data_IF_379596921879
#
_entry.id   IF_379596921879
#
_cell.length_a   1.000
_cell.length_b   1.000
_cell.length_c   1.000
_cell.angle_alpha   90.00
_cell.angle_beta   90.00
_cell.angle_gamma   90.00
#
_symmetry.space_group_name_H-M   'P 1'
#
loop_
_entity.id
_entity.type
_entity.pdbx_description
1 polymer ?
#
# COMPACT_ATOMS: atom_id res chain seq x y z
N UNK A 1 -45.52 43.37 54.87
CA UNK A 1 -44.83 44.64 55.50
C UNK A 1 -44.57 45.67 54.60
N UNK A 2 -45.18 46.69 54.32
CA UNK A 2 -44.60 48.23 53.45
C UNK A 2 -43.58 48.69 54.41
N UNK A 3 -42.32 49.08 54.28
CA UNK A 3 -41.53 50.38 54.55
C UNK A 3 -41.17 50.58 52.91
N UNK A 4 -41.32 52.52 53.02
CA UNK A 4 -41.15 53.29 51.87
C UNK A 4 -40.05 53.55 51.65
N UNK A 5 -39.21 54.03 50.56
CA UNK A 5 -38.60 54.93 50.00
C UNK A 5 -37.81 55.63 51.08
N UNK A 6 -36.72 56.08 50.21
CA UNK A 6 -36.13 57.43 50.04
C UNK A 6 -35.19 57.72 48.92
N UNK A 7 -36.48 58.69 48.13
CA UNK A 7 -35.66 59.45 46.94
C UNK A 7 -34.36 60.35 47.82
N UNK A 8 -33.33 60.47 47.23
CA UNK A 8 -32.49 61.44 47.42
C UNK A 8 -32.16 61.57 45.79
N UNK A 9 -32.50 62.95 44.68
CA UNK A 9 -31.88 63.15 43.90
C UNK A 9 -30.77 63.75 44.29
N UNK A 10 -29.58 64.23 43.49
CA UNK A 10 -28.93 64.72 43.87
C UNK A 10 -27.15 64.86 43.12
N UNK A 11 -27.62 65.29 41.99
CA UNK A 11 -26.66 66.67 41.23
C UNK A 11 -25.65 65.26 40.03
N UNK A 12 -26.67 65.87 39.23
CA UNK A 12 -25.78 65.67 37.31
C UNK A 12 -24.34 66.62 37.99
N UNK A 13 -23.10 66.03 37.19
CA UNK A 13 -22.11 66.90 37.56
C UNK A 13 -20.42 65.96 37.21
N UNK A 14 -20.63 65.85 35.63
CA UNK A 14 -19.21 66.08 35.41
C UNK A 14 -18.27 64.56 35.14
N UNK A 15 -18.74 63.60 34.75
CA UNK A 15 -17.40 62.59 35.09
C UNK A 15 -17.96 61.51 33.58
N UNK A 16 -18.72 61.97 32.60
CA UNK A 16 -19.17 61.53 31.02
C UNK A 16 -17.82 61.51 30.16
N UNK A 17 -17.01 61.99 30.45
CA UNK A 17 -15.66 62.07 29.25
C UNK A 17 -14.08 61.92 29.76
N UNK A 18 -14.12 60.71 30.11
CA UNK A 18 -12.47 60.20 30.44
C UNK A 18 -12.12 58.63 29.83
N UNK A 19 -13.07 57.97 29.70
CA UNK A 19 -12.69 56.54 29.87
C UNK A 19 -13.16 55.89 28.33
N UNK A 20 -13.65 56.37 27.43
CA UNK A 20 -13.90 56.05 25.69
C UNK A 20 -12.59 56.47 25.20
N UNK A 21 -11.35 56.56 25.42
CA UNK A 21 -10.53 56.98 24.51
C UNK A 21 -9.16 55.40 24.49
N UNK A 22 -9.24 54.88 23.26
CA UNK A 22 -8.32 54.24 22.42
C UNK A 22 -6.92 53.89 23.06
N UNK A 23 -7.22 52.18 23.44
CA UNK A 23 -5.91 51.49 23.16
C UNK A 23 -5.75 51.04 21.52
N UNK A 24 -5.98 51.87 20.65
CA UNK A 24 -5.05 51.05 19.60
C UNK A 24 -3.98 50.08 19.75
N UNK A 25 -3.64 49.27 20.01
CA UNK A 25 -2.35 48.68 19.47
C UNK A 25 -1.34 49.40 18.01
N UNK A 26 -0.37 50.25 18.98
CA UNK A 26 0.39 50.66 17.71
C UNK A 26 0.91 49.69 16.58
N UNK A 27 0.61 49.09 15.51
CA UNK A 27 0.93 47.90 14.61
C UNK A 27 2.22 48.49 14.07
N UNK A 28 2.93 48.15 14.66
CA UNK A 28 4.47 48.06 14.01
C UNK A 28 4.16 47.98 12.57
N UNK A 29 4.79 49.32 11.91
CA UNK A 29 4.86 49.78 10.64
C UNK A 29 5.69 48.77 10.05
N UNK A 30 4.99 48.40 9.04
CA UNK A 30 5.94 46.98 8.13
C UNK A 30 6.58 47.90 7.28
N UNK A 31 8.02 47.82 7.70
CA UNK A 31 8.42 48.89 6.25
C UNK A 31 8.60 48.32 5.18
N UNK A 32 7.93 49.42 4.60
CA UNK A 32 7.72 49.15 2.97
C UNK A 32 8.80 49.42 1.71
N UNK A 33 9.05 47.89 1.66
CA UNK A 33 10.06 47.52 0.74
C UNK A 33 9.98 47.96 -0.70
N UNK A 34 10.57 48.96 -1.43
CA UNK A 34 10.72 49.42 -2.79
C UNK A 34 10.56 47.98 -3.59
N UNK A 35 9.97 48.21 -4.87
CA UNK A 35 10.04 47.62 -5.93
C UNK A 35 11.43 46.58 -6.04
N UNK A 36 11.90 45.28 -6.34
CA UNK A 36 13.00 45.15 -6.99
C UNK A 36 13.48 45.47 -8.12
N UNK A 37 14.61 45.87 -8.40
CA UNK A 37 15.50 46.82 -9.43
C UNK A 37 14.94 45.59 -10.71
N UNK A 38 14.88 44.83 -10.31
CA UNK A 38 14.91 43.45 -11.83
C UNK A 38 13.26 43.68 -12.17
N UNK A 39 12.23 43.97 -11.35
CA UNK A 39 10.50 43.96 -11.22
C UNK A 39 10.57 42.43 -11.24
N UNK A 40 11.06 41.78 -11.36
CA UNK A 40 10.91 40.31 -11.04
C UNK A 40 9.78 39.49 -9.81
N UNK A 41 9.06 39.49 -9.83
CA UNK A 41 7.90 39.18 -8.36
C UNK A 41 8.80 37.88 -7.85
N UNK A 42 9.20 36.73 -8.25
CA UNK A 42 9.20 35.46 -8.57
C UNK A 42 9.97 35.50 -7.06
N UNK A 43 11.14 36.31 -6.21
CA UNK A 43 11.98 36.21 -5.59
C UNK A 43 10.78 36.37 -4.23
N UNK A 44 10.37 35.50 -3.36
CA UNK A 44 9.47 35.89 -2.12
C UNK A 44 10.58 36.46 -1.42
N UNK A 45 9.70 37.41 -0.61
CA UNK A 45 10.47 37.88 0.28
C UNK A 45 10.09 37.05 1.99
N UNK A 46 11.71 36.30 1.97
CA UNK A 46 11.64 35.55 3.17
C UNK A 46 11.73 36.76 4.95
N UNK A 47 10.26 36.62 5.45
CA UNK A 47 9.85 37.20 6.67
C UNK A 47 10.69 36.21 7.74
N UNK A 48 10.79 35.57 7.69
CA UNK A 48 11.42 34.64 8.69
C UNK A 48 13.11 34.12 9.19
N UNK A 49 13.62 34.76 10.05
CA UNK A 49 15.63 34.57 10.09
C UNK A 49 15.32 33.57 9.83
N UNK A 50 16.91 32.90 8.91
CA UNK A 50 17.43 32.65 8.57
C UNK A 50 17.68 31.26 9.68
N UNK A 51 18.15 31.37 10.71
CA UNK A 51 18.30 30.80 12.27
C UNK A 51 16.25 30.32 12.95
N UNK A 52 15.63 30.33 12.03
CA UNK A 52 14.06 29.70 12.45
C UNK A 52 13.66 28.78 11.22
N UNK A 53 14.29 28.28 10.55
CA UNK A 53 14.71 27.09 10.20
C UNK A 53 15.11 25.81 10.76
N UNK A 54 13.97 25.21 11.62
CA UNK A 54 15.24 24.14 12.57
C UNK A 54 15.78 23.07 11.56
N UNK A 55 16.91 23.47 11.77
CA UNK A 55 18.10 22.28 10.95
C UNK A 55 17.09 20.80 11.57
N UNK A 56 16.37 19.88 10.77
CA UNK A 56 16.02 18.60 11.36
C UNK A 56 17.31 17.78 11.77
N UNK A 57 17.43 17.43 13.10
CA UNK A 57 18.58 16.47 13.28
C UNK A 57 18.08 14.94 13.25
N UNK A 58 18.56 14.78 11.74
CA UNK A 58 17.91 14.14 11.02
C UNK A 58 17.83 12.56 11.82
N UNK A 59 16.54 11.52 11.65
CA UNK A 59 16.17 10.73 12.40
C UNK A 59 17.67 9.54 13.07
N UNK A 60 17.71 10.55 14.01
CA UNK A 60 19.17 9.65 14.73
C UNK A 60 18.70 8.16 15.62
N UNK A 61 18.99 6.94 15.04
CA UNK A 61 18.48 5.38 15.42
C UNK A 61 19.45 5.03 16.13
N UNK A 62 19.21 4.61 17.59
CA UNK A 62 19.89 3.76 18.32
C UNK A 62 20.91 2.87 17.97
N UNK A 63 22.13 2.24 17.99
CA UNK A 63 22.48 0.91 17.32
C UNK A 63 21.58 -0.10 17.42
N UNK A 64 21.33 -0.23 18.64
CA UNK A 64 20.20 -1.48 19.09
C UNK A 64 19.28 -1.67 17.81
N UNK A 65 18.83 -0.45 17.51
CA UNK A 65 17.47 -0.31 16.41
C UNK A 65 18.29 -0.87 14.76
N UNK A 66 19.39 -0.45 14.42
CA UNK A 66 20.19 -0.35 13.45
C UNK A 66 20.32 -2.13 13.69
N UNK A 67 20.93 -2.83 14.77
CA UNK A 67 20.84 -4.35 14.55
C UNK A 67 19.80 -5.02 14.39
N UNK A 68 18.62 -4.42 14.88
CA UNK A 68 17.04 -5.47 14.67
C UNK A 68 16.60 -5.25 13.57
N UNK A 69 16.67 -3.90 12.69
CA UNK A 69 16.66 -4.14 11.17
C UNK A 69 17.29 -4.68 10.32
N UNK A 70 18.61 -4.78 10.64
CA UNK A 70 19.39 -5.91 9.92
C UNK A 70 18.73 -7.35 10.01
N UNK A 71 19.07 -7.55 11.67
CA UNK A 71 18.37 -9.28 11.52
C UNK A 71 16.77 -9.02 10.76
N UNK A 72 16.01 -8.75 11.14
CA UNK A 72 14.76 -8.26 10.51
C UNK A 72 14.74 -8.69 8.97
N UNK A 73 16.00 -7.83 8.25
CA UNK A 73 16.40 -7.63 6.86
C UNK A 73 16.91 -9.00 6.65
N UNK A 74 18.05 -9.64 6.93
CA UNK A 74 18.00 -11.49 7.18
C UNK A 74 17.40 -12.22 7.04
N UNK A 75 16.42 -12.13 7.74
CA UNK A 75 15.01 -12.74 7.85
C UNK A 75 14.01 -12.89 6.90
N UNK A 76 13.89 -11.71 6.48
CA UNK A 76 12.83 -11.69 4.79
C UNK A 76 13.64 -12.18 3.43
N UNK A 77 15.25 -11.87 3.76
CA UNK A 77 15.42 -12.26 2.69
C UNK A 77 15.70 -13.58 2.40
N UNK A 78 15.64 -14.75 3.70
CA UNK A 78 15.71 -16.36 3.77
C UNK A 78 14.27 -16.44 3.22
N UNK A 79 13.38 -15.57 4.12
CA UNK A 79 11.90 -16.29 3.95
C UNK A 79 11.52 -16.40 2.62
N UNK A 80 12.36 -14.91 1.76
CA UNK A 80 11.68 -15.20 -0.02
C UNK A 80 13.22 -15.80 -0.60
N UNK A 81 13.92 -16.36 -0.19
CA UNK A 81 14.65 -17.33 -0.71
C UNK A 81 14.10 -18.78 -0.56
N UNK A 82 13.82 -18.76 0.40
CA UNK A 82 12.77 -20.16 0.56
C UNK A 82 11.68 -20.19 -0.39
N UNK A 83 10.89 -19.33 -0.15
CA UNK A 83 9.25 -19.16 -1.19
C UNK A 83 9.93 -19.17 -2.72
N UNK A 84 11.02 -18.87 -2.95
CA UNK A 84 11.07 -18.85 -4.50
C UNK A 84 11.70 -20.45 -4.56
N UNK A 85 12.98 -21.00 -3.91
CA UNK A 85 12.88 -22.29 -3.83
C UNK A 85 11.54 -23.71 -4.29
N UNK A 86 10.60 -22.87 -3.14
CA UNK A 86 9.46 -23.97 -3.40
C UNK A 86 8.95 -23.79 -4.39
N UNK A 87 8.68 -22.55 -5.22
CA UNK A 87 7.86 -22.37 -6.41
C UNK A 87 8.95 -23.18 -7.16
N UNK A 88 10.59 -23.13 -7.56
CA UNK A 88 10.86 -23.56 -8.49
C UNK A 88 10.51 -25.41 -8.38
N UNK A 89 10.62 -25.46 -6.83
CA UNK A 89 10.78 -27.15 -6.93
C UNK A 89 9.24 -27.56 -7.29
N UNK A 90 8.34 -26.72 -7.28
CA UNK A 90 6.59 -27.49 -7.54
C UNK A 90 6.64 -27.22 -9.02
N UNK A 91 7.31 -25.90 -9.74
CA UNK A 91 7.77 -25.68 -10.92
C UNK A 91 7.98 -27.51 -11.61
N UNK A 92 9.44 -27.90 -11.17
CA UNK A 92 9.97 -29.03 -11.78
C UNK A 92 8.87 -29.96 -11.72
N UNK A 93 8.62 -30.74 -10.17
CA UNK A 93 7.86 -31.92 -10.23
C UNK A 93 6.37 -31.99 -10.96
N UNK A 94 6.03 -30.71 -11.45
CA UNK A 94 4.81 -30.46 -12.36
C UNK A 94 4.80 -30.49 -13.58
N UNK A 95 6.40 -30.28 -14.24
CA UNK A 95 6.93 -30.61 -15.25
C UNK A 95 7.43 -31.79 -15.62
N UNK A 96 8.14 -32.58 -14.62
CA UNK A 96 8.18 -34.13 -14.83
C UNK A 96 6.87 -34.96 -14.95
N UNK A 97 6.13 -34.69 -13.79
CA UNK A 97 4.65 -35.51 -14.05
C UNK A 97 4.07 -34.88 -14.72
N UNK A 98 4.16 -33.78 -16.29
CA UNK A 98 3.89 -34.01 -16.79
C UNK A 98 4.31 -34.55 -18.49
N UNK A 99 5.83 -34.78 -18.03
CA UNK A 99 6.38 -35.40 -19.16
C UNK A 99 6.38 -37.33 -19.02
N UNK A 100 6.05 -37.26 -17.80
CA UNK A 100 5.95 -38.85 -17.40
C UNK A 100 4.34 -39.27 -18.12
N UNK A 101 3.60 -38.47 -17.88
CA UNK A 101 2.27 -38.49 -18.62
C UNK A 101 2.00 -38.55 -19.88
N UNK A 102 3.05 -37.69 -20.65
CA UNK A 102 3.36 -37.87 -22.03
C UNK A 102 3.73 -39.00 -22.70
N UNK A 103 5.00 -39.21 -21.73
CA UNK A 103 5.01 -40.92 -21.86
C UNK A 103 4.11 -42.03 -21.45
N UNK A 104 3.69 -42.06 -20.83
CA UNK A 104 2.51 -43.11 -20.82
C UNK A 104 1.62 -42.49 -21.68
N UNK A 105 1.67 -41.51 -22.17
CA UNK A 105 -0.06 -41.80 -23.52
C UNK A 105 0.82 -42.12 -24.58
N UNK A 106 1.81 -41.99 -25.08
CA UNK A 106 2.66 -42.15 -26.19
C UNK A 106 2.92 -44.08 -26.29
N UNK A 107 3.30 -44.28 -24.90
CA UNK A 107 3.16 -45.74 -24.54
C UNK A 107 1.67 -46.56 -24.72
N UNK A 108 0.62 -45.91 -24.53
CA UNK A 108 -0.51 -46.20 -24.54
C UNK A 108 -0.77 -46.59 -25.52
N UNK A 109 -0.88 -45.20 -26.73
CA UNK A 109 -0.62 -44.91 -28.05
C UNK A 109 0.24 -46.58 -28.87
N UNK A 110 1.24 -46.72 -28.87
CA UNK A 110 1.85 -47.67 -29.52
C UNK A 110 1.19 -48.81 -28.93
N UNK A 111 0.82 -49.11 -27.82
CA UNK A 111 0.41 -50.12 -27.36
C UNK A 111 -1.21 -50.48 -27.71
N UNK A 112 -2.11 -49.66 -28.10
CA UNK A 112 -3.39 -49.41 -28.83
C UNK A 112 -3.12 -49.73 -30.31
N UNK A 113 -2.40 -48.74 -30.84
CA UNK A 113 -1.87 -49.84 -32.36
C UNK A 113 -1.41 -51.24 -32.33
N UNK A 114 -0.91 -51.99 -31.44
CA UNK A 114 -0.89 -53.29 -31.63
C UNK A 114 -2.41 -53.73 -31.44
N UNK A 115 -2.75 -54.16 -32.73
CA UNK A 115 -4.35 -54.55 -32.95
C UNK A 115 -4.17 -55.98 -32.60
N UNK A 116 -4.69 -57.05 -31.73
CA UNK A 116 -4.76 -58.13 -31.49
C UNK A 116 -6.22 -58.56 -32.18
N UNK A 117 -5.82 -59.99 -33.28
CA UNK A 117 -6.31 -60.45 -34.24
C UNK A 117 -7.51 -60.96 -33.40
N UNK A 118 -8.93 -61.31 -33.69
CA UNK A 118 -9.76 -62.04 -33.23
C UNK A 118 -10.43 -63.44 -33.92
N UNK A 119 -9.35 -64.52 -33.93
CA UNK A 119 -9.37 -65.72 -34.88
C UNK A 119 -10.35 -66.11 -34.41
N UNK A 120 -10.82 -65.89 -33.26
CA UNK A 120 -12.31 -66.74 -32.59
C UNK A 120 -13.33 -66.73 -32.88
N UNK A 121 -15.02 -66.91 -33.79
CA UNK A 121 -16.06 -66.24 -33.49
C UNK A 121 -16.82 -66.31 -32.60
N UNK A 122 -16.83 -67.43 -31.72
CA UNK A 122 -17.24 -67.46 -30.52
C UNK A 122 -16.82 -65.88 -29.55
N UNK A 123 -15.38 -65.45 -29.62
CA UNK A 123 -15.22 -64.17 -28.65
C UNK A 123 -16.14 -63.43 -29.13
N UNK A 124 -16.76 -63.01 -30.39
CA UNK A 124 -17.21 -61.59 -31.10
C UNK A 124 -18.92 -62.20 -30.38
N UNK A 125 -19.62 -63.45 -30.28
CA UNK A 125 -20.78 -63.72 -29.76
C UNK A 125 -20.57 -63.08 -27.95
N UNK A 126 -19.64 -63.38 -27.70
CA UNK A 126 -19.57 -63.13 -26.00
C UNK A 126 -19.59 -61.86 -25.28
N UNK A 127 -19.13 -60.66 -26.59
CA UNK A 127 -18.46 -59.61 -26.41
C UNK A 127 -19.68 -58.77 -26.09
N UNK A 128 -19.65 -57.85 -25.37
CA UNK A 128 -20.79 -56.66 -24.66
C UNK A 128 -20.92 -56.00 -25.89
N UNK A 129 -22.40 -55.18 -26.73
CA UNK A 129 -22.82 -54.45 -28.02
C UNK A 129 -22.05 -52.72 -27.87
N UNK A 130 -21.21 -52.35 -26.72
CA UNK A 130 -20.44 -51.48 -26.58
C UNK A 130 -19.23 -51.94 -27.16
N UNK A 131 -17.96 -53.18 -26.89
CA UNK A 131 -17.29 -53.61 -27.05
C UNK A 131 -17.05 -53.85 -28.74
N UNK A 132 -18.29 -54.20 -29.58
CA UNK A 132 -18.21 -54.27 -30.51
C UNK A 132 -18.43 -53.34 -31.07
N UNK A 133 -18.46 -51.94 -30.76
CA UNK A 133 -18.15 -50.47 -31.60
C UNK A 133 -16.78 -50.19 -31.99
N UNK A 134 -15.83 -50.86 -31.20
CA UNK A 134 -14.37 -50.60 -31.30
C UNK A 134 -13.32 -51.17 -31.99
N UNK A 135 -14.18 -52.57 -32.26
CA UNK A 135 -13.91 -53.35 -33.39
C UNK A 135 -13.78 -52.74 -34.94
N UNK A 136 -12.44 -52.72 -35.41
CA UNK A 136 -12.45 -52.08 -36.06
C UNK A 136 -12.21 -53.46 -37.29
N UNK A 137 -12.27 -53.53 -39.02
CA UNK A 137 -11.76 -54.60 -39.96
C UNK A 137 -10.70 -54.18 -40.54
N UNK A 138 -9.57 -54.55 -40.40
CA UNK A 138 -8.59 -54.03 -40.78
C UNK A 138 -7.76 -55.11 -41.45
#
# INVERSE_FOLDING_TARGET
MVVCARVSRGLLGFRVISLIMNEFPMTKTAAIRGKPKSGRVWKTVRKQRYSSIRKDTGLRTTWEKKMLLKEERKQRCLDEANRREARACAKKARRLATEERKRRRLENERRAETVVPIKNMMKLKKLKRSQLRTIEKR
#
